data_IF_232697500280
#
_entry.id   IF_232697500280
#
_cell.length_a   1.000
_cell.length_b   1.000
_cell.length_c   1.000
_cell.angle_alpha   90.00
_cell.angle_beta   90.00
_cell.angle_gamma   90.00
#
_symmetry.space_group_name_H-M   'P 1'
#
loop_
_entity.id
_entity.type
_entity.pdbx_description
1 polymer ?
#
# COMPACT_ATOMS: atom_id res chain seq x y z
N UNK A 1 3.25 15.33 -18.99
CA UNK A 1 3.81 14.48 -18.10
C UNK A 1 2.05 14.09 -17.72
N UNK A 2 1.89 12.69 -17.47
CA UNK A 2 0.80 12.25 -16.83
C UNK A 2 1.07 12.37 -15.41
N UNK A 3 -0.18 12.53 -14.55
CA UNK A 3 0.09 12.61 -13.26
C UNK A 3 -0.78 11.38 -12.86
N UNK A 4 0.13 10.64 -11.64
CA UNK A 4 -0.63 9.69 -10.92
C UNK A 4 -1.38 10.07 -10.06
N UNK A 5 -3.22 9.65 -9.98
CA UNK A 5 -4.06 10.19 -9.17
C UNK A 5 -3.74 9.65 -7.72
N UNK A 6 -3.13 8.18 -7.47
CA UNK A 6 -2.67 7.22 -6.21
C UNK A 6 -1.51 8.48 -5.18
N UNK A 7 -0.45 9.37 -6.24
CA UNK A 7 0.28 10.47 -5.48
C UNK A 7 -0.43 11.52 -5.04
N UNK A 8 -1.59 11.84 -5.61
CA UNK A 8 -2.25 12.86 -4.97
C UNK A 8 -2.93 12.86 -3.51
N UNK A 9 -3.45 13.98 -3.04
CA UNK A 9 -4.25 14.41 -1.65
C UNK A 9 -5.95 13.84 -2.10
N UNK A 10 -6.68 13.76 -1.57
CA UNK A 10 -7.75 13.61 -1.58
C UNK A 10 -8.24 15.08 -2.03
N UNK A 11 -7.85 16.16 -1.71
CA UNK A 11 -8.33 17.89 -2.13
C UNK A 11 -7.62 17.84 -2.87
N UNK A 12 -6.19 17.39 -3.47
CA UNK A 12 -5.31 17.72 -4.37
C UNK A 12 -6.33 15.75 -5.83
N UNK A 13 -6.72 15.40 -5.64
CA UNK A 13 -7.97 14.83 -6.47
C UNK A 13 -8.46 15.11 -6.78
N UNK A 14 -9.54 16.58 -6.50
CA UNK A 14 -10.36 17.26 -6.33
C UNK A 14 -10.03 18.53 -7.31
N UNK A 15 -9.47 19.35 -6.58
CA UNK A 15 -8.82 20.18 -7.63
C UNK A 15 -8.25 19.74 -9.36
N UNK A 16 -7.41 18.66 -9.13
CA UNK A 16 -7.37 18.21 -10.16
C UNK A 16 -8.92 17.88 -11.47
N UNK A 17 -9.50 17.31 -10.88
CA UNK A 17 -10.92 17.33 -11.24
C UNK A 17 -11.91 18.47 -11.73
N UNK A 18 -11.60 19.14 -10.76
CA UNK A 18 -12.58 20.27 -11.25
C UNK A 18 -11.61 21.51 -11.90
N UNK A 19 -10.28 21.83 -12.30
CA UNK A 19 -9.59 22.17 -13.00
C UNK A 19 -9.38 21.44 -14.38
N UNK A 20 -10.34 20.41 -14.69
CA UNK A 20 -11.24 19.09 -15.53
C UNK A 20 -12.09 19.75 -16.51
N UNK A 21 -12.47 20.99 -15.34
CA UNK A 21 -14.21 21.26 -15.55
C UNK A 21 -15.30 20.43 -14.96
N UNK A 22 -14.51 19.34 -14.33
CA UNK A 22 -15.89 18.15 -13.60
C UNK A 22 -15.88 18.66 -12.27
N UNK A 23 -17.43 18.56 -11.75
CA UNK A 23 -17.99 18.91 -10.48
C UNK A 23 -17.36 18.11 -9.21
N UNK A 24 -16.71 18.46 -7.96
CA UNK A 24 -16.67 17.52 -6.87
C UNK A 24 -16.94 16.35 -6.52
N UNK A 25 -18.09 16.40 -7.22
CA UNK A 25 -18.95 14.55 -7.00
C UNK A 25 -18.02 13.86 -8.30
N UNK A 26 -17.64 13.56 -9.18
CA UNK A 26 -16.65 13.37 -9.90
C UNK A 26 -15.49 12.85 -9.44
N UNK A 27 -15.01 14.04 -8.70
CA UNK A 27 -13.90 13.31 -8.04
C UNK A 27 -14.07 12.80 -6.59
N UNK A 28 -15.32 12.82 -6.17
CA UNK A 28 -15.65 11.47 -5.12
C UNK A 28 -15.64 9.96 -5.97
N UNK A 29 -16.28 10.35 -6.68
CA UNK A 29 -16.56 8.59 -7.57
C UNK A 29 -14.96 8.36 -7.81
N UNK A 30 -14.01 9.01 -8.51
CA UNK A 30 -13.02 8.75 -8.98
C UNK A 30 -11.95 8.39 -7.26
N UNK A 31 -12.20 9.10 -6.30
CA UNK A 31 -11.70 8.80 -4.48
C UNK A 31 -12.34 6.88 -4.59
N UNK A 32 -13.59 6.70 -4.36
CA UNK A 32 -14.51 5.80 -4.24
C UNK A 32 -13.87 4.52 -4.88
N UNK A 33 -13.53 5.15 -6.63
CA UNK A 33 -12.97 3.62 -7.47
C UNK A 33 -11.54 3.19 -6.86
N UNK A 34 -10.86 4.28 -6.62
CA UNK A 34 -9.15 3.94 -6.10
C UNK A 34 -9.15 2.94 -4.94
N UNK A 35 -10.14 3.76 -4.31
CA UNK A 35 -9.95 3.39 -2.86
C UNK A 35 -10.39 2.20 -2.12
N UNK A 36 -12.08 2.57 -2.64
CA UNK A 36 -12.86 1.23 -2.03
C UNK A 36 -13.07 0.22 -3.33
N UNK A 37 -13.27 0.64 -4.40
CA UNK A 37 -13.07 -0.55 -5.44
C UNK A 37 -11.78 -1.15 -5.95
N UNK A 38 -10.90 -0.24 -5.58
CA UNK A 38 -9.23 -1.03 -6.29
C UNK A 38 -9.28 -1.22 -7.62
N UNK A 39 -9.93 0.32 -8.37
CA UNK A 39 -9.84 0.21 -9.91
C UNK A 39 -8.55 0.48 -10.39
N UNK A 40 -8.04 -0.97 -11.28
CA UNK A 40 -6.88 -0.60 -11.56
C UNK A 40 -6.70 0.54 -13.16
N UNK A 41 -7.62 0.90 -13.43
CA UNK A 41 -8.06 1.69 -14.76
C UNK A 41 -8.77 2.71 -14.89
N UNK A 42 -8.82 3.40 -15.77
CA UNK A 42 -10.42 4.19 -15.62
C UNK A 42 -11.30 3.32 -16.49
N UNK A 43 -11.18 2.87 -17.08
CA UNK A 43 -12.27 1.81 -17.91
C UNK A 43 -13.29 1.38 -17.23
N UNK A 44 -12.62 1.04 -15.39
CA UNK A 44 -13.22 0.01 -14.58
C UNK A 44 -14.24 1.06 -14.28
N UNK A 45 -14.56 2.18 -14.17
CA UNK A 45 -14.78 3.77 -13.59
C UNK A 45 -16.44 3.32 -14.26
N UNK A 46 -17.41 2.61 -14.17
CA UNK A 46 -18.61 2.30 -14.78
C UNK A 46 -19.64 3.59 -14.78
N UNK A 47 -19.53 4.62 -13.55
CA UNK A 47 -19.92 5.48 -13.70
C UNK A 47 -19.72 6.76 -14.48
N UNK A 48 -18.45 7.09 -14.63
CA UNK A 48 -17.64 7.81 -15.68
C UNK A 48 -17.90 8.04 -16.86
N UNK A 49 -18.81 8.76 -17.41
CA UNK A 49 -18.58 9.16 -18.85
C UNK A 49 -17.56 9.02 -19.75
N UNK A 50 -17.88 8.06 -21.41
CA UNK A 50 -16.63 7.62 -21.69
C UNK A 50 -15.54 8.88 -22.10
N UNK A 51 -16.34 9.96 -22.68
CA UNK A 51 -15.41 11.30 -22.95
C UNK A 51 -14.99 11.77 -21.57
N UNK A 52 -15.31 11.66 -20.43
CA UNK A 52 -14.20 11.91 -19.35
C UNK A 52 -13.14 10.80 -19.06
N UNK A 53 -13.51 9.52 -19.20
CA UNK A 53 -12.24 8.48 -19.32
C UNK A 53 -11.21 8.87 -20.34
N UNK A 54 -11.59 9.47 -21.58
CA UNK A 54 -10.55 9.86 -22.60
C UNK A 54 -9.77 10.82 -22.09
N UNK A 55 -10.71 11.62 -21.16
CA UNK A 55 -9.25 13.43 -20.66
C UNK A 55 -8.73 12.99 -19.93
N UNK A 56 -8.96 11.77 -19.08
CA UNK A 56 -8.37 10.99 -17.73
C UNK A 56 -6.77 10.30 -18.15
N UNK A 57 -7.17 9.35 -19.38
CA UNK A 57 -6.29 8.86 -20.23
C UNK A 57 -5.46 9.66 -20.58
N UNK A 58 -5.98 10.82 -20.93
CA UNK A 58 -4.76 11.84 -21.80
C UNK A 58 -3.50 12.91 -20.78
N UNK A 59 -4.45 13.04 -19.44
CA UNK A 59 -3.85 13.46 -18.21
C UNK A 59 -3.51 12.92 -16.81
N UNK A 60 -3.63 11.55 -17.32
CA UNK A 60 -3.41 11.35 -15.44
C UNK A 60 -3.48 9.54 -16.03
N UNK A 61 -2.91 8.87 -15.10
CA UNK A 61 -2.91 7.35 -14.94
C UNK A 61 -3.06 7.08 -13.35
N UNK A 62 -2.87 5.78 -13.37
CA UNK A 62 -3.65 5.22 -11.83
C UNK A 62 -2.54 3.95 -12.15
N UNK A 63 -1.35 4.29 -10.94
CA UNK A 63 -0.05 3.27 -11.07
C UNK A 63 -0.85 2.22 -10.14
N UNK A 64 -0.17 0.63 -10.39
CA UNK A 64 -0.56 -0.14 -10.22
C UNK A 64 0.91 -0.96 -10.30
N UNK A 65 0.98 -2.24 -8.85
CA UNK A 65 1.94 -2.63 -8.35
C UNK A 65 2.17 -4.18 -9.96
N UNK A 66 2.62 -4.54 -10.45
CA UNK A 66 2.92 -5.71 -11.43
C UNK A 66 3.47 -6.33 -10.41
N UNK A 67 2.74 -7.96 -10.60
CA UNK A 67 3.07 -9.29 -10.17
C UNK A 67 3.78 -10.08 -10.69
N UNK A 68 5.03 -9.91 -10.48
CA UNK A 68 5.77 -10.90 -11.03
C UNK A 68 6.37 -12.24 -10.44
N UNK A 69 5.69 -12.68 -9.42
CA UNK A 69 5.82 -14.18 -8.62
C UNK A 69 4.90 -14.44 -7.60
N UNK A 70 3.80 -15.04 -7.57
CA UNK A 70 3.35 -15.67 -6.30
C UNK A 70 3.67 -16.88 -5.87
N UNK A 71 3.80 -16.94 -3.99
CA UNK A 71 4.49 -17.90 -3.81
C UNK A 71 2.90 -18.53 -2.67
N UNK A 72 2.95 -19.41 -2.84
CA UNK A 72 1.84 -20.08 -1.91
C UNK A 72 2.42 -21.19 -1.10
N UNK A 73 2.03 -21.03 0.22
CA UNK A 73 2.37 -22.02 1.41
C UNK A 73 1.49 -22.72 1.36
N UNK A 74 1.27 -24.03 2.15
CA UNK A 74 0.50 -25.29 2.61
C UNK A 74 -0.25 -24.61 3.87
N UNK A 75 0.46 -23.87 4.44
CA UNK A 75 -0.88 -22.88 5.74
C UNK A 75 -1.48 -21.79 5.23
N UNK A 76 -1.56 -21.15 3.65
CA UNK A 76 -2.13 -20.77 2.58
C UNK A 76 -1.54 -18.97 2.64
N UNK A 77 -0.72 -18.91 3.34
CA UNK A 77 0.53 -17.68 3.24
C UNK A 77 0.71 -17.60 1.86
N UNK A 78 0.72 -15.94 1.06
CA UNK A 78 0.79 -15.88 -0.23
C UNK A 78 2.04 -14.74 -0.44
N UNK A 79 3.06 -14.99 -0.73
CA UNK A 79 4.24 -14.10 -0.77
C UNK A 79 4.58 -13.65 -2.23
N UNK A 80 4.24 -12.34 -2.19
CA UNK A 80 4.05 -12.18 -3.94
C UNK A 80 5.52 -10.97 -3.89
N UNK A 81 5.81 -11.10 -5.34
CA UNK A 81 7.38 -10.38 -5.50
C UNK A 81 6.08 -9.62 -6.76
N UNK A 82 6.94 -7.31 -6.33
CA UNK A 82 5.98 -6.67 -7.11
C UNK A 82 7.20 -6.21 -7.79
N UNK A 83 6.86 -5.90 -9.08
CA UNK A 83 7.95 -5.23 -9.62
C UNK A 83 7.55 -3.09 -10.27
N UNK A 84 8.36 -2.26 -9.54
CA UNK A 84 7.90 -1.26 -9.48
C UNK A 84 8.00 0.14 -10.49
N UNK A 85 7.49 0.92 -10.80
CA UNK A 85 7.60 1.76 -12.25
C UNK A 85 9.44 2.05 -12.26
N UNK A 86 10.46 1.72 -11.98
CA UNK A 86 11.42 1.95 -12.08
C UNK A 86 12.24 0.52 -12.14
N UNK A 87 11.34 -0.52 -12.62
CA UNK A 87 11.72 -1.87 -12.47
C UNK A 87 12.59 -2.87 -11.06
N UNK A 88 12.76 -2.24 -10.12
CA UNK A 88 12.70 -2.64 -8.84
C UNK A 88 12.07 -3.25 -7.95
N UNK A 89 12.34 -4.27 -7.85
CA UNK A 89 11.40 -5.22 -6.60
C UNK A 89 11.35 -5.15 -4.90
N UNK A 90 10.01 -5.48 -4.93
CA UNK A 90 9.65 -5.38 -3.40
C UNK A 90 8.71 -6.43 -3.38
N UNK A 91 8.55 -7.30 -2.00
CA UNK A 91 7.84 -7.99 -1.38
C UNK A 91 6.62 -7.65 -0.40
N UNK A 92 5.51 -8.49 -0.64
CA UNK A 92 4.55 -8.64 0.65
C UNK A 92 4.25 -10.06 0.80
N UNK A 93 3.90 -10.21 1.91
CA UNK A 93 3.40 -11.53 2.52
C UNK A 93 1.55 -11.49 3.11
N UNK A 94 0.79 -12.25 2.36
CA UNK A 94 -0.53 -12.52 3.12
C UNK A 94 -0.83 -13.38 3.78
N UNK A 95 -0.92 -13.58 5.19
CA UNK A 95 -0.66 -14.23 6.52
C UNK A 95 -2.02 -14.53 6.59
N UNK A 96 -2.69 -15.43 6.38
CA UNK A 96 -4.00 -15.92 6.63
C UNK A 96 -3.94 -16.41 8.59
N UNK A 97 -4.83 -16.01 9.49
CA UNK A 97 -4.31 -16.89 10.82
C UNK A 97 -5.68 -16.19 11.28
N UNK A 98 -6.79 -17.50 11.87
CA UNK A 98 -7.81 -17.72 12.46
C UNK A 98 -8.76 -16.95 11.81
N UNK A 99 -9.10 -15.55 12.61
CA UNK A 99 -10.05 -14.99 12.46
C UNK A 99 -9.47 -13.50 11.62
N UNK A 100 -8.14 -13.26 11.76
CA UNK A 100 -7.34 -12.07 10.78
C UNK A 100 -6.39 -12.88 9.14
N UNK A 101 -6.57 -11.39 8.18
CA UNK A 101 -6.18 -11.44 7.40
C UNK A 101 -4.79 -10.52 7.31
N UNK A 102 -3.65 -10.97 7.63
CA UNK A 102 -2.53 -10.13 7.91
C UNK A 102 -1.86 -9.49 6.71
N UNK A 103 -1.63 -8.63 6.08
CA UNK A 103 -0.79 -8.26 4.98
C UNK A 103 0.50 -7.28 5.39
N UNK A 104 1.87 -8.14 5.30
CA UNK A 104 3.15 -7.78 5.64
C UNK A 104 3.99 -6.18 4.44
N UNK A 105 3.95 -5.45 4.51
CA UNK A 105 4.39 -4.45 3.17
C UNK A 105 5.39 -3.87 3.68
N UNK A 106 5.96 -4.01 2.63
CA UNK A 106 7.78 -2.84 2.39
C UNK A 106 7.47 -1.25 2.53
N UNK A 107 8.72 -1.19 3.30
CA UNK A 107 8.61 0.56 2.90
C UNK A 107 10.00 1.05 2.07
N UNK A 108 10.82 -0.23 1.93
CA UNK A 108 12.19 0.61 0.84
C UNK A 108 12.48 -0.38 0.26
N UNK A 109 13.20 -0.15 -0.76
CA UNK A 109 13.98 -1.56 -1.83
C UNK A 109 15.29 -1.59 -1.20
N UNK A 110 15.19 -2.66 -0.40
CA UNK A 110 16.46 -3.12 0.07
C UNK A 110 16.68 -2.59 1.70
N UNK A 111 17.48 -2.36 2.33
CA UNK A 111 17.61 -2.06 3.75
C UNK A 111 19.08 -1.54 4.06
N UNK A 112 19.00 -0.19 4.85
CA UNK A 112 20.62 -0.12 5.04
C UNK A 112 20.87 -0.52 6.58
N UNK A 113 20.16 -1.00 7.34
CA UNK A 113 20.23 -1.50 8.43
C UNK A 113 21.81 -2.71 9.35
N UNK A 114 21.98 -3.58 7.78
CA UNK A 114 22.78 -4.04 8.04
C UNK A 114 22.62 -5.53 9.12
N UNK A 115 21.39 -5.78 9.55
CA UNK A 115 21.04 -6.58 10.42
C UNK A 115 21.12 -8.14 10.08
N UNK A 116 22.07 -8.46 10.56
CA UNK A 116 22.71 -9.73 10.19
C UNK A 116 21.88 -11.15 9.53
N UNK A 117 21.22 -11.66 10.30
CA UNK A 117 20.06 -12.67 10.11
C UNK A 117 19.16 -11.89 9.08
N UNK A 118 18.73 -10.94 8.49
CA UNK A 118 18.03 -10.04 7.43
C UNK A 118 18.28 -10.44 6.62
N UNK A 119 17.83 -10.98 5.02
CA UNK A 119 18.12 -11.13 3.99
C UNK A 119 17.96 -9.73 3.38
N UNK A 120 17.36 -9.18 3.78
CA UNK A 120 16.91 -7.31 3.11
C UNK A 120 18.35 -6.84 3.85
N UNK A 121 18.83 -6.75 4.82
CA UNK A 121 19.71 -6.20 5.35
C UNK A 121 21.04 -6.80 4.06
N UNK A 122 20.65 -7.86 3.64
CA UNK A 122 22.02 -7.90 3.10
C UNK A 122 22.31 -7.42 0.90
N UNK A 123 20.90 -6.70 1.30
CA UNK A 123 20.44 -6.37 -0.34
C UNK A 123 21.11 -5.33 -0.60
N UNK A 124 21.43 -4.05 0.55
CA UNK A 124 21.73 -2.61 0.85
C UNK A 124 20.49 -2.10 -0.11
N UNK A 125 20.80 -0.81 0.76
CA UNK A 125 19.45 0.30 0.84
C UNK A 125 19.65 0.63 -0.87
N UNK A 126 18.38 0.48 -1.56
CA UNK A 126 18.70 1.38 -2.56
C UNK A 126 18.05 2.47 -3.29
N UNK A 127 16.37 2.79 -2.64
CA UNK A 127 15.80 3.60 -2.25
C UNK A 127 14.47 3.83 -1.82
N UNK A 128 14.19 4.54 -0.72
CA UNK A 128 12.86 4.87 -0.44
C UNK A 128 11.44 4.60 -1.42
N UNK A 129 10.85 3.64 -0.93
CA UNK A 129 9.20 3.71 -1.43
C UNK A 129 8.50 5.08 -1.43
N UNK A 130 7.95 5.55 -2.76
CA UNK A 130 6.83 6.59 -2.40
C UNK A 130 5.29 5.91 -1.75
N UNK A 131 4.91 6.63 -0.63
CA UNK A 131 3.80 6.73 -0.16
C UNK A 131 2.83 5.81 -1.26
N UNK A 132 2.39 6.19 -2.23
CA UNK A 132 1.54 5.27 -3.37
C UNK A 132 1.96 3.76 -3.37
N UNK A 133 3.49 3.63 -3.90
CA UNK A 133 3.93 2.44 -3.86
C UNK A 133 4.00 1.46 -2.42
N UNK A 134 3.90 1.87 -0.81
CA UNK A 134 3.34 1.44 0.10
C UNK A 134 1.82 1.11 -0.30
N UNK A 135 1.27 1.76 -0.05
CA UNK A 135 -0.56 1.52 -0.04
C UNK A 135 -0.95 0.86 -0.97
N UNK A 136 -0.11 1.13 -2.39
CA UNK A 136 -0.60 -0.17 -3.57
C UNK A 136 -0.74 -1.01 -3.61
N UNK A 137 0.76 -1.97 -2.37
CA UNK A 137 0.88 -3.59 -2.09
C UNK A 137 -0.91 -3.99 -1.58
N UNK A 138 -1.32 -3.12 -0.53
CA UNK A 138 -3.04 -3.19 0.00
C UNK A 138 -4.10 -3.49 -0.86
N UNK A 139 -3.91 -2.21 -1.62
CA UNK A 139 -4.68 -2.50 -2.86
C UNK A 139 -4.68 -3.05 -3.86
N UNK A 140 -3.29 -3.36 -4.24
CA UNK A 140 -3.48 -4.73 -5.21
C UNK A 140 -3.32 -6.12 -4.68
N UNK A 141 -3.13 -6.39 -3.43
CA UNK A 141 -3.44 -7.57 -2.75
C UNK A 141 -4.98 -7.64 -2.48
N UNK A 142 -5.51 -6.36 -1.75
CA UNK A 142 -7.20 -6.81 -1.57
C UNK A 142 -8.19 -6.93 -2.56
N UNK A 143 -7.44 -6.24 -3.72
CA UNK A 143 -8.21 -6.93 -5.42
C UNK A 143 -8.05 -8.33 -5.15
N UNK A 144 -7.13 -8.70 -5.37
CA UNK A 144 -7.18 -10.28 -5.74
C UNK A 144 -7.70 -11.26 -4.74
N UNK A 145 -7.58 -10.34 -3.50
CA UNK A 145 -8.29 -11.34 -2.07
C UNK A 145 -10.42 -10.75 -2.24
N UNK A 146 -10.39 -9.81 -2.80
CA UNK A 146 -12.05 -9.46 -3.34
C UNK A 146 -12.42 -10.44 -4.63
N UNK A 147 -11.49 -10.73 -5.48
CA UNK A 147 -11.91 -11.24 -6.47
C UNK A 147 -12.09 -12.80 -6.38
N UNK A 148 -11.17 -13.56 -5.26
CA UNK A 148 -11.34 -14.81 -5.27
C UNK A 148 -9.88 -15.59 -5.94
N UNK A 149 -8.91 -14.78 -6.12
CA UNK A 149 -7.41 -15.12 -6.78
C UNK A 149 -6.61 -15.44 -5.85
N UNK A 150 -6.72 -15.29 -4.09
CA UNK A 150 -6.06 -15.56 -3.34
C UNK A 150 -6.81 -17.11 -2.92
N UNK A 151 -6.12 -18.39 -2.84
CA UNK A 151 -6.52 -19.74 -2.31
C UNK A 151 -6.12 -19.35 -0.35
N UNK A 152 -7.39 -18.51 0.21
CA UNK A 152 -7.03 -18.85 1.71
C UNK A 152 -7.14 -20.15 2.11
N UNK A 153 -7.09 -20.49 3.25
CA UNK A 153 -6.99 -21.99 4.29
C UNK A 153 -8.82 -22.27 4.29
N UNK A 154 -9.02 -23.62 4.13
CA UNK A 154 -10.63 -23.87 3.88
C UNK A 154 -11.15 -23.36 5.22
N UNK A 155 -12.19 -23.05 5.77
CA UNK A 155 -13.21 -22.06 6.79
C UNK A 155 -12.54 -20.77 6.71
N UNK A 156 -11.68 -20.42 6.22
CA UNK A 156 -11.19 -18.52 6.20
C UNK A 156 -12.51 -17.99 5.00
N UNK A 157 -13.48 -17.38 5.76
CA UNK A 157 -14.08 -16.68 4.42
C UNK A 157 -14.28 -15.17 4.45
N UNK A 158 -13.45 -14.37 5.19
CA UNK A 158 -13.06 -13.01 4.87
C UNK A 158 -12.58 -12.51 4.29
N UNK A 159 -13.20 -11.63 3.43
CA UNK A 159 -12.41 -11.22 1.98
C UNK A 159 -12.26 -9.77 2.00
N UNK A 160 -11.23 -9.57 2.93
CA UNK A 160 -10.71 -8.58 3.02
C UNK A 160 -9.59 -8.77 4.47
N UNK A 161 -8.36 -7.84 3.91
CA UNK A 161 -7.28 -7.22 5.00
C UNK A 161 -7.99 -6.67 6.25
N UNK A 162 -7.82 -7.51 7.12
CA UNK A 162 -7.79 -7.17 8.66
C UNK A 162 -6.72 -6.26 9.23
N UNK A 163 -5.48 -6.52 8.55
CA UNK A 163 -4.24 -6.27 9.61
C UNK A 163 -3.31 -5.71 8.50
N UNK A 164 -2.31 -4.87 8.96
CA UNK A 164 -1.20 -4.47 8.13
C UNK A 164 0.14 -4.35 9.41
N UNK A 165 0.82 -4.56 8.74
CA UNK A 165 2.49 -4.59 9.43
C UNK A 165 3.50 -4.49 8.47
N UNK A 166 4.06 -2.93 8.94
CA UNK A 166 5.59 -2.69 8.26
C UNK A 166 6.34 -3.24 8.48
N UNK A 167 6.82 -5.04 8.15
CA UNK A 167 7.64 -5.95 8.49
C UNK A 167 7.86 -6.34 7.27
N UNK A 168 7.67 -5.38 6.15
CA UNK A 168 8.67 -6.35 5.04
C UNK A 168 9.68 -5.91 4.79
N UNK A 169 10.22 -5.19 3.34
CA UNK A 169 11.69 -4.41 2.78
C UNK A 169 11.35 -3.15 3.41
N UNK A 170 13.10 -2.99 4.24
CA UNK A 170 13.16 -2.00 4.96
C UNK A 170 12.88 -1.91 5.97
N UNK A 171 13.64 -0.55 6.84
CA UNK A 171 13.31 0.16 7.67
C UNK A 171 12.19 1.20 7.54
N UNK A 172 10.97 1.32 8.50
CA UNK A 172 9.83 1.79 8.09
C UNK A 172 10.36 3.74 8.68
N UNK A 173 11.18 3.66 9.74
CA UNK A 173 11.45 4.96 10.58
C UNK A 173 12.42 6.12 9.18
N UNK A 174 13.16 4.80 8.77
CA UNK A 174 14.23 5.29 7.83
C UNK A 174 13.57 6.43 6.26
N UNK A 175 12.15 6.08 6.49
CA UNK A 175 11.35 6.78 5.31
C UNK A 175 9.95 7.53 5.37
N UNK A 176 10.18 7.80 6.89
CA UNK A 176 9.38 8.28 7.46
C UNK A 176 8.20 9.18 6.99
N UNK A 177 8.17 10.07 6.03
CA UNK A 177 7.65 11.16 5.45
C UNK A 177 6.46 10.22 4.77
N UNK A 178 7.19 9.31 3.61
CA UNK A 178 6.10 8.13 3.12
C UNK A 178 4.80 7.16 3.99
N UNK A 179 5.81 6.99 4.68
CA UNK A 179 5.01 5.69 5.38
C UNK A 179 3.90 6.33 6.48
N UNK A 180 4.26 7.75 7.00
CA UNK A 180 3.39 8.69 7.16
C UNK A 180 1.92 8.84 6.44
N UNK A 181 2.36 9.56 5.64
CA UNK A 181 1.41 9.84 4.39
C UNK A 181 0.34 8.05 3.74
N UNK A 182 1.48 7.17 3.50
CA UNK A 182 0.70 5.80 3.84
C UNK A 182 -0.42 5.47 4.94
N UNK A 183 -0.39 5.82 6.08
CA UNK A 183 -0.61 5.14 7.28
C UNK A 183 -1.97 6.30 6.92
N UNK A 184 -2.09 7.51 6.40
CA UNK A 184 -3.18 8.29 6.24
C UNK A 184 -4.34 7.75 5.05
N UNK A 185 -3.78 7.29 4.02
CA UNK A 185 -4.45 7.06 3.18
C UNK A 185 -4.85 5.37 3.72
N UNK A 186 -4.53 4.87 4.04
CA UNK A 186 -4.31 3.27 5.07
C UNK A 186 -5.85 3.90 5.75
N UNK A 187 -5.79 4.65 6.45
CA UNK A 187 -6.79 4.95 7.78
C UNK A 187 -7.66 5.80 7.35
N UNK A 188 -7.42 6.83 6.70
CA UNK A 188 -8.73 7.89 6.23
C UNK A 188 -9.69 7.05 4.49
N UNK A 189 -8.33 6.52 3.47
CA UNK A 189 -9.28 6.52 2.42
C UNK A 189 -9.77 5.09 2.24
N UNK A 190 -8.86 4.19 2.63
CA UNK A 190 -9.20 2.78 2.99
C UNK A 190 -9.98 2.29 4.05
N UNK A 191 -10.12 3.04 4.83
CA UNK A 191 -10.68 3.11 6.29
C UNK A 191 -10.19 1.38 7.20
N UNK A 192 -8.72 1.51 7.37
CA UNK A 192 -8.24 0.82 8.33
C UNK A 192 -8.30 1.65 9.21
N UNK A 193 -8.46 1.02 10.85
CA UNK A 193 -8.63 1.08 11.79
C UNK A 193 -7.14 1.42 12.64
N UNK A 194 -6.25 2.43 13.01
CA UNK A 194 -5.14 2.51 13.11
C UNK A 194 -4.83 1.49 14.37
N UNK A 195 -5.68 1.43 14.91
CA UNK A 195 -4.90 -0.04 16.31
C UNK A 195 -4.66 -1.48 15.10
N UNK A 196 -5.08 -1.74 14.35
CA UNK A 196 -4.68 -2.81 13.00
C UNK A 196 -3.94 -2.56 12.15
N UNK A 197 -2.85 -1.61 12.43
CA UNK A 197 -1.98 -1.06 11.58
C UNK A 197 -1.15 -0.64 12.57
N UNK A 198 0.40 -1.94 12.37
CA UNK A 198 1.45 -1.79 13.37
C UNK A 198 2.60 -1.20 12.67
N UNK A 199 3.58 -0.53 12.74
CA UNK A 199 4.93 0.10 12.40
C UNK A 199 5.77 -1.10 12.97
N UNK A 200 6.68 -1.47 12.36
CA UNK A 200 8.24 -1.95 13.15
C UNK A 200 9.40 -1.39 12.92
N UNK A 201 10.31 -1.32 13.75
CA UNK A 201 11.56 -0.33 13.68
C UNK A 201 12.65 -1.32 14.51
N UNK A 202 13.84 -1.59 14.07
CA UNK A 202 15.07 -1.70 14.55
C UNK A 202 15.57 -0.88 15.73
N UNK A 203 14.79 0.23 16.35
CA UNK A 203 15.19 1.25 17.21
C UNK A 203 15.40 2.36 16.75
N UNK A 204 15.15 3.23 15.92
CA UNK A 204 15.66 4.47 15.72
C UNK A 204 14.84 5.28 16.11
N UNK A 205 15.57 5.93 17.82
CA UNK A 205 14.88 6.27 18.82
C UNK A 205 14.03 7.57 18.25
N UNK A 206 14.99 8.87 17.20
CA UNK A 206 14.33 9.53 17.03
C UNK A 206 13.37 9.79 15.94
N UNK A 207 13.41 8.61 15.10
CA UNK A 207 11.74 8.03 14.30
C UNK A 207 11.13 8.03 15.21
N UNK A 208 10.99 7.06 15.97
CA UNK A 208 9.87 6.86 17.52
C UNK A 208 9.48 8.14 17.42
N UNK A 209 10.12 8.78 17.94
CA UNK A 209 9.75 10.08 18.62
C UNK A 209 8.92 11.31 17.42
N UNK A 210 9.56 11.32 16.23
CA UNK A 210 8.61 11.90 15.18
C UNK A 210 7.34 10.93 14.54
N UNK A 211 7.53 9.51 14.81
CA UNK A 211 6.07 8.84 14.23
C UNK A 211 5.51 9.26 15.54
N UNK A 212 5.37 9.36 16.54
CA UNK A 212 4.83 10.12 17.74
C UNK A 212 4.31 11.87 17.79
N UNK A 213 4.68 12.12 17.01
CA UNK A 213 4.77 13.91 16.13
C UNK A 213 3.91 13.60 15.84
N UNK A 214 3.91 12.35 14.41
CA UNK A 214 3.24 12.52 13.75
C UNK A 214 1.02 12.37 13.92
N UNK A 215 1.29 12.06 15.19
CA UNK A 215 -0.04 11.27 15.53
C UNK A 215 -0.56 10.53 14.32
N UNK A 216 -0.33 9.58 14.48
CA UNK A 216 -0.19 8.91 13.54
C UNK A 216 -1.80 7.57 14.22
N UNK A 217 -0.80 7.30 15.37
CA UNK A 217 -2.07 6.50 16.13
C UNK A 217 -1.89 4.57 16.31
N UNK A 218 -0.73 4.70 15.37
CA UNK A 218 -1.05 3.35 15.01
C UNK A 218 -0.32 2.14 15.85
N UNK A 219 0.09 1.13 15.99
CA UNK A 219 0.82 0.45 16.95
C UNK A 219 2.27 0.24 16.39
N UNK A 220 3.20 0.23 17.49
CA UNK A 220 5.13 0.21 17.56
C UNK A 220 4.77 -1.17 17.71
N UNK A 221 6.20 -1.99 16.73
CA UNK A 221 6.71 -3.01 17.52
C UNK A 221 8.09 -2.47 17.77
N UNK A 222 8.86 -2.97 18.73
CA UNK A 222 10.33 -2.62 18.45
C UNK A 222 11.51 -4.35 18.10
N UNK A 223 11.77 -4.60 17.21
CA UNK A 223 12.48 -5.35 16.96
C UNK A 223 13.97 -5.40 18.09
N UNK A 224 13.99 -6.10 18.86
CA UNK A 224 15.00 -6.20 20.03
C UNK A 224 15.82 -7.10 19.69
N UNK A 225 16.16 -8.14 18.66
CA UNK A 225 16.62 -9.14 18.55
C UNK A 225 18.26 -8.96 19.22
N UNK A 226 18.36 -9.75 20.38
CA UNK A 226 20.48 -9.40 20.87
C UNK A 226 21.10 -11.05 21.04
#
# INVERSE_FOLDING_TARGET
MKINLKALQAEEITEFVENLGQSRYKANQIINWLYKKYASSFTDMTDLSKSFKDILDKKAFISNLKILKVQVSKDGTHKFLFELEDSRTIESVLIPDSDRLTLCISSQVGCAMGCEFCITGSLKLKRNLRAHEIFDQVITVQRLVSENKVRLRQGFYSRKITNIVFMGMGEPLNNLPEVIEAVRKLTGLLGFSKRRITVSTCGIVPGIDELARGRTGVNLAVSLNA
#
